data_IF_893801842168
#
_entry.id   IF_893801842168
#
_cell.length_a   1.000
_cell.length_b   1.000
_cell.length_c   1.000
_cell.angle_alpha   90.00
_cell.angle_beta   90.00
_cell.angle_gamma   90.00
#
_symmetry.space_group_name_H-M   'P 1'
#
loop_
_entity.id
_entity.type
_entity.pdbx_description
1 polymer ?
#
# COMPACT_ATOMS: atom_id res chain seq x y z
N UNK A 1 -26.87 -13.89 52.37
CA UNK A 1 -26.01 -14.16 50.83
C UNK A 1 -26.94 -14.75 49.45
N UNK A 2 -27.68 -13.52 49.24
CA UNK A 2 -28.42 -13.21 48.14
C UNK A 2 -27.79 -13.77 46.96
N UNK A 3 -28.18 -14.88 46.31
CA UNK A 3 -27.63 -15.44 44.47
C UNK A 3 -28.46 -14.85 43.46
N UNK A 4 -27.72 -13.81 42.99
CA UNK A 4 -28.02 -12.90 41.71
C UNK A 4 -28.55 -13.89 40.67
N UNK A 5 -29.45 -14.00 40.63
CA UNK A 5 -30.07 -14.82 39.71
C UNK A 5 -30.23 -13.45 38.07
N UNK A 6 -29.43 -13.68 37.78
CA UNK A 6 -28.80 -13.38 36.52
C UNK A 6 -29.89 -14.00 35.25
N UNK A 7 -30.84 -13.36 35.10
CA UNK A 7 -32.07 -13.67 33.92
C UNK A 7 -31.73 -13.90 33.05
N UNK A 8 -31.92 -15.20 32.77
CA UNK A 8 -31.33 -16.06 31.36
C UNK A 8 -31.92 -15.23 30.06
N UNK A 9 -32.55 -14.47 29.90
CA UNK A 9 -32.81 -13.44 28.68
C UNK A 9 -31.87 -12.11 28.58
N UNK A 10 -31.27 -11.60 29.96
CA UNK A 10 -30.41 -11.01 29.69
C UNK A 10 -28.76 -11.78 29.25
N UNK A 11 -28.33 -12.64 29.35
CA UNK A 11 -27.20 -13.84 28.87
C UNK A 11 -27.53 -13.82 27.49
N UNK A 12 -28.82 -14.11 27.06
CA UNK A 12 -28.66 -14.62 25.49
C UNK A 12 -28.99 -13.14 24.80
N UNK A 13 -29.51 -11.89 25.34
CA UNK A 13 -29.16 -11.14 24.58
C UNK A 13 -27.68 -10.44 24.57
N UNK A 14 -27.18 -10.46 25.64
CA UNK A 14 -25.12 -9.91 25.77
C UNK A 14 -24.78 -11.39 24.74
N UNK A 15 -24.52 -12.28 24.54
CA UNK A 15 -24.34 -13.03 23.53
C UNK A 15 -24.85 -12.42 22.21
N UNK A 16 -26.01 -11.91 21.48
CA UNK A 16 -26.44 -11.66 20.19
C UNK A 16 -25.66 -10.28 20.17
N UNK A 17 -25.72 -10.02 20.72
CA UNK A 17 -24.92 -8.44 21.06
C UNK A 17 -23.36 -8.73 20.83
N UNK A 18 -22.45 -9.64 20.95
CA UNK A 18 -21.03 -10.05 20.71
C UNK A 18 -21.11 -10.69 19.69
N UNK A 19 -22.03 -11.31 19.37
CA UNK A 19 -22.15 -11.89 17.84
C UNK A 19 -22.22 -10.97 16.93
N UNK A 20 -22.89 -10.01 17.01
CA UNK A 20 -23.65 -8.65 16.35
C UNK A 20 -22.18 -7.89 15.72
N UNK A 21 -21.40 -7.88 17.26
CA UNK A 21 -20.47 -7.19 16.76
C UNK A 21 -18.59 -7.55 16.14
N UNK A 22 -18.37 -8.78 16.53
CA UNK A 22 -17.82 -9.57 16.06
C UNK A 22 -18.34 -9.62 14.45
N UNK A 23 -19.64 -9.92 13.71
CA UNK A 23 -20.15 -9.38 12.23
C UNK A 23 -19.51 -8.06 12.10
N UNK A 24 -19.83 -7.28 12.60
CA UNK A 24 -19.65 -5.81 12.29
C UNK A 24 -17.89 -5.42 12.34
N UNK A 25 -16.95 -5.99 13.36
CA UNK A 25 -15.76 -5.95 12.70
C UNK A 25 -15.23 -6.81 11.93
N UNK A 26 -15.90 -7.89 11.72
CA UNK A 26 -15.44 -8.85 10.16
C UNK A 26 -15.35 -8.19 8.91
N UNK A 27 -17.02 -7.25 8.86
CA UNK A 27 -17.43 -6.77 7.55
C UNK A 27 -16.49 -5.26 7.72
N UNK A 28 -15.94 -4.85 8.75
CA UNK A 28 -14.83 -3.70 8.57
C UNK A 28 -13.50 -3.99 8.64
N UNK A 29 -13.49 -5.20 8.32
CA UNK A 29 -11.88 -6.19 7.91
C UNK A 29 -12.22 -6.32 6.26
N UNK A 30 -13.05 -6.31 5.64
CA UNK A 30 -12.63 -6.02 4.13
C UNK A 30 -12.62 -4.71 3.41
N UNK A 31 -11.85 -4.42 4.08
CA UNK A 31 -10.83 -3.26 3.17
C UNK A 31 -10.16 -3.90 2.23
N UNK A 32 -10.57 -4.02 1.28
CA UNK A 32 -10.23 -5.05 -0.05
C UNK A 32 -8.77 -4.02 -0.29
N UNK A 33 -7.15 -5.21 -0.06
CA UNK A 33 -6.31 -4.43 -0.20
C UNK A 33 -6.23 -4.48 -1.98
N UNK A 34 -6.08 -3.16 -2.52
CA UNK A 34 -6.24 -2.71 -4.02
C UNK A 34 -7.18 -2.16 -4.43
N UNK A 35 -8.50 -1.96 -3.40
CA UNK A 35 -9.24 -0.73 -3.48
C UNK A 35 -9.15 0.10 -2.64
N UNK A 36 -7.80 0.74 -2.44
CA UNK A 36 -7.45 1.73 -1.60
C UNK A 36 -8.50 2.86 -2.40
N UNK A 37 -9.40 3.22 -2.11
CA UNK A 37 -9.93 4.59 -2.66
C UNK A 37 -8.98 5.93 -2.69
N UNK A 38 -7.50 5.84 -2.00
CA UNK A 38 -6.28 6.64 -1.80
C UNK A 38 -5.44 6.44 -2.92
N UNK A 39 -5.07 5.04 -3.23
CA UNK A 39 -4.03 4.98 -4.91
C UNK A 39 -4.48 3.79 -5.28
N UNK A 40 -3.57 3.94 -6.64
CA UNK A 40 -4.17 3.03 -7.66
C UNK A 40 -2.88 2.40 -7.84
N UNK A 41 -2.48 1.26 -7.97
CA UNK A 41 -1.37 0.54 -8.14
C UNK A 41 -1.69 0.62 -10.30
N UNK A 42 -0.45 0.96 -10.70
CA UNK A 42 -0.26 0.78 -12.21
C UNK A 42 1.43 0.78 -12.90
N UNK A 43 1.10 -0.22 -13.64
CA UNK A 43 2.38 -0.53 -14.55
C UNK A 43 3.45 0.74 -14.92
N UNK A 44 4.39 0.81 -15.12
CA UNK A 44 5.11 2.13 -16.07
C UNK A 44 4.49 2.18 -17.17
N UNK A 45 4.26 1.36 -18.42
CA UNK A 45 3.80 1.50 -19.54
C UNK A 45 2.39 1.63 -19.67
N UNK A 46 1.18 0.91 -18.88
CA UNK A 46 -0.24 1.74 -18.67
C UNK A 46 -0.22 2.69 -18.10
N UNK A 47 0.79 3.62 -17.52
CA UNK A 47 0.57 4.96 -16.62
C UNK A 47 1.03 5.78 -18.16
N UNK A 48 2.06 5.70 -18.28
CA UNK A 48 2.86 6.65 -19.60
C UNK A 48 1.30 6.00 -20.58
N UNK A 49 0.88 4.95 -21.19
CA UNK A 49 -0.10 5.26 -22.09
C UNK A 49 -1.57 6.04 -21.69
N UNK A 50 -1.83 6.01 -20.53
CA UNK A 50 -2.90 7.07 -19.63
C UNK A 50 -2.30 8.52 -20.27
N UNK A 51 -1.23 8.65 -19.92
CA UNK A 51 -0.60 10.28 -19.90
C UNK A 51 -0.79 10.61 -21.14
N UNK A 52 -0.05 9.38 -22.40
CA UNK A 52 -0.14 9.94 -24.33
C UNK A 52 -1.64 9.92 -24.19
N UNK A 53 -2.65 9.20 -23.71
CA UNK A 53 -4.42 9.30 -23.90
C UNK A 53 -4.42 10.58 -23.18
N UNK A 54 -4.42 11.65 -22.68
CA UNK A 54 -4.80 12.46 -21.94
C UNK A 54 -5.84 12.07 -20.98
N UNK A 55 -5.84 10.96 -20.67
CA UNK A 55 -6.62 10.94 -19.18
C UNK A 55 -5.91 11.69 -18.09
N UNK A 56 -6.89 11.86 -17.28
CA UNK A 56 -6.69 12.94 -16.27
C UNK A 56 -5.99 12.07 -14.97
N UNK A 57 -4.49 12.18 -15.55
CA UNK A 57 -3.73 11.55 -14.23
C UNK A 57 -3.50 12.97 -12.71
N UNK A 58 -3.35 14.19 -12.75
CA UNK A 58 -3.60 15.08 -11.79
C UNK A 58 -4.16 15.13 -10.69
N UNK A 59 -5.35 14.51 -10.31
CA UNK A 59 -6.40 13.72 -9.24
C UNK A 59 -5.80 12.48 -9.06
N UNK A 60 -5.13 11.67 -9.14
CA UNK A 60 -5.59 10.39 -8.60
C UNK A 60 -3.63 9.69 -8.39
N UNK A 61 -3.58 9.34 -7.26
CA UNK A 61 -2.31 8.80 -6.84
C UNK A 61 -1.97 7.85 -7.11
N UNK A 62 -1.11 7.40 -7.92
CA UNK A 62 -0.90 5.98 -8.62
C UNK A 62 0.62 5.76 -8.16
N UNK A 63 0.49 4.55 -7.47
CA UNK A 63 1.69 3.84 -7.32
C UNK A 63 2.44 3.05 -8.62
N UNK A 64 3.21 3.88 -9.07
CA UNK A 64 3.97 3.23 -10.60
C UNK A 64 5.09 2.14 -10.17
N UNK A 65 4.63 0.79 -10.75
CA UNK A 65 5.75 0.08 -10.58
C UNK A 65 6.68 0.09 -11.78
N UNK A 66 7.35 -1.34 -11.83
CA UNK A 66 7.98 -1.21 -13.29
C UNK A 66 7.46 -1.96 -14.03
N UNK A 67 6.97 -3.16 -13.23
CA UNK A 67 6.25 -4.37 -14.28
C UNK A 67 5.18 -5.02 -12.87
N UNK A 68 3.68 -5.18 -14.26
CA UNK A 68 2.86 -6.14 -13.11
C UNK A 68 2.74 -7.40 -14.40
N UNK A 69 3.06 -8.92 -13.31
CA UNK A 69 3.08 -9.79 -14.45
C UNK A 69 1.58 -10.52 -14.78
N UNK A 70 0.76 -10.19 -15.12
CA UNK A 70 -0.82 -10.59 -15.86
C UNK A 70 -0.91 -11.79 -16.26
N UNK A 71 0.09 -12.60 -16.30
CA UNK A 71 0.11 -13.74 -16.52
C UNK A 71 0.16 -14.83 -15.73
N UNK A 72 0.77 -13.96 -14.22
CA UNK A 72 0.57 -14.52 -12.70
C UNK A 72 0.98 -16.34 -12.87
N UNK A 73 1.87 -16.71 -12.61
CA UNK A 73 1.86 -17.88 -11.44
C UNK A 73 2.10 -17.72 -10.38
N UNK A 74 2.39 -18.72 -9.44
CA UNK A 74 2.55 -18.50 -8.04
C UNK A 74 3.72 -17.72 -8.04
N UNK A 75 3.90 -17.17 -6.70
CA UNK A 75 4.71 -16.37 -6.59
C UNK A 75 6.29 -16.83 -5.69
N UNK A 76 5.87 -17.65 -5.31
CA UNK A 76 6.74 -18.82 -4.08
C UNK A 76 7.85 -19.82 -5.31
N UNK A 77 7.22 -20.01 -6.47
CA UNK A 77 7.98 -20.64 -7.35
C UNK A 77 9.75 -19.61 -8.12
N UNK A 78 9.48 -18.73 -7.79
CA UNK A 78 10.66 -17.83 -8.12
C UNK A 78 11.31 -16.98 -6.78
N UNK A 79 12.88 -17.26 -7.08
CA UNK A 79 13.86 -16.08 -6.13
C UNK A 79 14.15 -14.31 -7.65
N UNK A 80 13.57 -14.81 -8.50
CA UNK A 80 14.18 -13.56 -9.18
C UNK A 80 13.27 -12.32 -8.64
N UNK A 81 14.28 -11.06 -7.82
CA UNK A 81 13.57 -10.04 -7.64
C UNK A 81 12.64 -9.62 -8.10
N UNK A 82 12.81 -9.48 -8.94
CA UNK A 82 11.77 -8.22 -10.31
C UNK A 82 10.92 -9.11 -10.94
N UNK A 83 10.95 -10.43 -10.80
CA UNK A 83 9.84 -10.95 -11.04
C UNK A 83 9.44 -11.76 -9.69
N UNK A 84 9.68 -11.15 -8.58
CA UNK A 84 8.24 -11.17 -7.17
C UNK A 84 8.26 -10.14 -7.11
N UNK A 85 8.72 -8.91 -7.06
CA UNK A 85 7.89 -7.50 -7.76
C UNK A 85 6.86 -7.79 -8.17
N UNK A 86 6.90 -7.89 -9.70
CA UNK A 86 5.59 -7.88 -10.14
C UNK A 86 4.50 -8.95 -9.90
N UNK A 87 5.15 -10.26 -9.56
CA UNK A 87 3.89 -10.99 -8.88
C UNK A 87 3.04 -10.59 -8.14
N UNK A 88 3.57 -9.80 -7.23
CA UNK A 88 3.05 -9.08 -5.87
C UNK A 88 2.85 -7.88 -6.01
N UNK A 89 2.96 -6.84 -7.18
CA UNK A 89 2.00 -5.97 -7.83
C UNK A 89 0.90 -6.45 -8.31
N UNK A 90 0.91 -7.41 -9.03
CA UNK A 90 -0.08 -8.43 -9.38
C UNK A 90 -1.17 -8.44 -8.23
N UNK A 91 -0.68 -9.08 -7.93
CA UNK A 91 -1.73 -9.67 -6.33
C UNK A 91 -2.47 -8.45 -5.74
N UNK A 92 -1.75 -7.45 -5.42
CA UNK A 92 -1.89 -6.14 -5.09
C UNK A 92 -3.17 -5.46 -5.90
N UNK A 93 -3.32 -5.12 -7.47
CA UNK A 93 -3.91 -4.83 -8.26
C UNK A 93 -5.60 -5.78 -8.46
N UNK A 94 -4.78 -6.72 -8.16
CA UNK A 94 -5.69 -8.25 -8.11
C UNK A 94 -6.56 -8.68 -6.50
N UNK A 95 -6.13 -7.43 -5.63
CA UNK A 95 -6.94 -7.77 -4.20
C UNK A 95 -6.63 -9.02 -3.90
N UNK A 96 -5.50 -9.84 -4.22
CA UNK A 96 -5.19 -11.63 -3.86
C UNK A 96 -4.87 -11.50 -1.94
N UNK A 97 -5.62 -10.99 -1.27
CA UNK A 97 -5.60 -11.04 0.69
C UNK A 97 -5.03 -12.17 0.91
N UNK A 98 -5.45 -13.32 0.56
CA UNK A 98 -5.19 -14.74 1.17
C UNK A 98 -3.76 -14.92 0.46
N UNK A 99 -3.24 -14.55 -0.71
CA UNK A 99 -1.83 -14.57 -1.51
C UNK A 99 -0.76 -13.85 -1.16
N UNK A 100 -0.90 -12.81 -0.59
CA UNK A 100 -0.09 -11.21 -0.32
C UNK A 100 0.64 -12.14 1.15
N UNK A 101 -0.90 -12.22 1.96
CA UNK A 101 -0.02 -12.82 3.69
C UNK A 101 -0.04 -13.79 3.72
N UNK A 102 -0.41 -15.41 2.79
CA UNK A 102 0.56 -16.31 2.38
C UNK A 102 2.43 -16.18 2.22
N UNK A 103 2.54 -15.48 1.09
CA UNK A 103 3.62 -14.63 0.84
C UNK A 103 4.32 -13.86 2.04
N UNK A 104 4.35 -12.97 2.58
CA UNK A 104 4.46 -12.45 3.46
C UNK A 104 5.01 -12.94 5.00
N UNK A 105 4.58 -14.26 4.96
CA UNK A 105 4.28 -15.23 5.77
C UNK A 105 5.93 -15.54 6.02
N UNK A 106 6.08 -16.34 4.43
CA UNK A 106 6.81 -17.15 4.02
C UNK A 106 7.93 -16.54 3.15
N UNK A 107 7.85 -15.49 3.04
CA UNK A 107 9.07 -14.52 2.02
C UNK A 107 10.38 -14.83 2.85
N UNK A 108 11.25 -14.97 1.61
CA UNK A 108 13.04 -15.36 1.87
C UNK A 108 13.59 -14.15 2.49
N UNK A 109 13.98 -13.47 3.85
CA UNK A 109 14.48 -12.58 4.29
C UNK A 109 15.51 -12.15 3.82
N UNK A 110 16.15 -12.92 3.21
CA UNK A 110 17.74 -12.79 2.24
C UNK A 110 17.70 -12.02 1.33
N UNK A 111 16.25 -11.71 0.55
CA UNK A 111 16.12 -11.15 -0.50
C UNK A 111 15.96 -9.73 -0.61
N UNK A 112 16.75 -8.73 -0.69
CA UNK A 112 16.67 -7.12 0.07
C UNK A 112 15.31 -6.30 -0.78
N UNK A 113 14.58 -6.97 -2.07
CA UNK A 113 13.28 -6.88 -2.80
C UNK A 113 12.10 -6.86 -1.38
N UNK A 114 12.72 -7.81 -1.05
CA UNK A 114 11.21 -8.24 0.14
C UNK A 114 10.96 -6.90 1.02
N UNK A 115 11.63 -6.10 1.40
CA UNK A 115 11.95 -5.20 1.97
C UNK A 115 11.16 -4.05 1.86
N UNK A 116 11.31 -3.93 -0.07
CA UNK A 116 10.10 -3.20 -0.82
C UNK A 116 8.90 -3.36 -0.43
N UNK A 117 8.67 -5.21 -1.15
CA UNK A 117 7.37 -5.85 -0.62
C UNK A 117 6.92 -5.55 0.41
N UNK A 118 7.52 -5.47 2.11
CA UNK A 118 6.61 -5.63 3.12
C UNK A 118 6.61 -4.00 2.61
N UNK A 119 7.10 -3.35 2.46
CA UNK A 119 6.76 -2.06 2.55
C UNK A 119 5.57 -1.64 1.61
N UNK A 120 5.51 -2.19 0.75
CA UNK A 120 3.98 -2.44 -0.31
C UNK A 120 2.96 -2.80 0.74
N UNK A 121 2.74 -3.90 1.52
CA UNK A 121 1.83 -4.48 2.01
C UNK A 121 1.66 -3.93 3.21
N UNK A 122 2.61 -3.06 4.08
CA UNK A 122 1.80 -2.70 5.08
C UNK A 122 1.15 -0.88 4.80
N UNK A 123 2.24 -0.46 3.44
CA UNK A 123 1.13 0.88 3.00
C UNK A 123 -0.15 0.41 2.87
N UNK A 124 -0.31 -0.45 1.92
CA UNK A 124 -1.73 -1.29 1.32
C UNK A 124 -2.81 -1.64 2.75
N UNK A 125 -2.41 -1.69 4.22
CA UNK A 125 -2.76 -2.19 5.25
C UNK A 125 -2.75 -0.84 5.57
N UNK A 126 -2.19 0.31 5.45
CA UNK A 126 -2.25 1.85 5.79
C UNK A 126 -1.86 1.70 7.29
N UNK A 127 -0.97 0.75 7.24
CA UNK A 127 0.19 0.66 8.39
C UNK A 127 1.01 1.14 8.49
N UNK A 128 1.34 2.80 8.24
CA UNK A 128 2.44 3.32 7.54
C UNK A 128 3.86 3.57 8.13
N UNK A 129 3.92 3.79 8.94
CA UNK A 129 5.23 3.45 10.34
C UNK A 129 6.00 1.72 10.18
N UNK A 130 4.84 0.69 9.76
CA UNK A 130 5.62 -0.73 9.92
C UNK A 130 6.06 -0.19 8.31
N UNK A 131 5.44 0.08 7.07
CA UNK A 131 5.86 0.48 5.87
C UNK A 131 7.39 1.13 5.73
N UNK A 132 7.47 2.29 6.88
CA UNK A 132 8.36 2.99 6.47
C UNK A 132 9.53 2.32 6.86
N UNK A 133 9.33 1.47 8.21
CA UNK A 133 10.30 0.65 8.72
C UNK A 133 10.99 -0.09 7.97
N UNK A 134 10.27 -1.05 7.25
CA UNK A 134 10.74 -1.84 5.71
C UNK A 134 11.21 -1.20 5.03
N UNK A 135 10.95 -0.23 4.31
CA UNK A 135 11.59 0.47 3.20
C UNK A 135 13.08 1.02 3.64
N UNK A 136 13.21 1.71 4.70
CA UNK A 136 14.60 2.19 5.39
C UNK A 136 15.53 1.26 5.39
N UNK A 137 15.24 -0.53 4.97
CA UNK A 137 16.10 -1.56 5.17
C UNK A 137 16.50 -1.69 3.45
N UNK A 138 15.91 -1.38 2.48
CA UNK A 138 16.21 -1.70 1.14
C UNK A 138 17.00 -1.08 0.79
N UNK A 139 18.26 -2.25 0.39
CA UNK A 139 19.51 -1.54 -0.07
C UNK A 139 19.90 -1.13 -1.07
N UNK A 140 18.45 -1.75 -2.67
CA UNK A 140 18.73 -2.06 -3.85
C UNK A 140 18.45 -0.52 -4.50
N UNK A 141 19.68 -0.08 -5.15
CA UNK A 141 19.74 1.59 -5.75
C UNK A 141 18.54 1.76 -6.62
N UNK A 142 18.22 0.37 -7.22
CA UNK A 142 17.18 0.31 -8.76
C UNK A 142 15.99 0.87 -8.47
N UNK A 143 15.57 0.75 -7.39
CA UNK A 143 14.24 0.56 -6.63
C UNK A 143 14.22 2.00 -5.90
N UNK A 144 15.15 2.99 -5.37
CA UNK A 144 15.60 3.95 -4.69
C UNK A 144 14.48 5.00 -4.79
N UNK A 145 13.90 5.33 -6.31
CA UNK A 145 12.67 5.87 -6.49
C UNK A 145 11.59 5.84 -5.92
N UNK A 146 11.18 4.38 -6.05
CA UNK A 146 9.91 4.08 -5.51
C UNK A 146 9.72 3.93 -4.09
N UNK A 147 10.86 3.63 -3.94
CA UNK A 147 11.08 3.51 -1.82
C UNK A 147 10.63 4.89 -1.67
N UNK A 148 11.45 5.99 -2.16
CA UNK A 148 12.01 6.89 -1.71
C UNK A 148 10.10 7.89 -1.56
N UNK A 149 9.34 7.47 -2.59
CA UNK A 149 8.00 8.14 -3.16
C UNK A 149 6.81 7.38 -2.33
N UNK A 150 7.18 6.00 -1.85
CA UNK A 150 6.43 5.50 -0.54
C UNK A 150 6.51 6.04 0.84
N UNK A 151 7.75 6.36 0.89
CA UNK A 151 8.28 7.24 2.37
C UNK A 151 7.76 8.53 1.90
N UNK A 152 7.33 8.91 1.28
CA UNK A 152 7.02 10.49 1.13
C UNK A 152 5.43 10.41 1.57
N UNK A 153 4.79 9.27 0.46
CA UNK A 153 3.59 8.99 0.80
C UNK A 153 3.35 8.83 2.40
N UNK A 154 3.54 8.24 3.26
CA UNK A 154 3.43 7.06 4.29
C UNK A 154 4.07 8.24 5.30
N UNK A 155 4.51 9.11 5.09
CA UNK A 155 4.87 10.71 5.76
C UNK A 155 3.67 11.98 5.88
N UNK A 156 2.86 11.71 4.18
CA UNK A 156 1.84 12.80 4.08
C UNK A 156 0.86 11.80 4.91
N UNK A 157 0.86 10.99 5.04
CA UNK A 157 -0.88 10.22 5.56
C UNK A 157 -0.61 9.94 6.70
N UNK A 158 0.41 10.05 7.72
CA UNK A 158 0.44 10.24 9.28
C UNK A 158 0.71 11.95 9.32
N UNK A 159 0.29 12.29 8.67
CA UNK A 159 0.09 14.33 9.17
C UNK A 159 -1.07 14.22 9.87
N UNK A 160 -1.51 15.23 10.92
CA UNK A 160 -2.58 15.18 11.68
C UNK A 160 -3.31 15.53 10.73
N UNK A 161 -2.95 16.85 10.39
CA UNK A 161 -3.24 17.61 9.72
C UNK A 161 -2.96 18.05 7.92
N UNK A 162 -3.55 17.67 7.03
CA UNK A 162 -2.97 17.32 5.66
C UNK A 162 -2.90 18.69 5.34
N UNK A 163 -2.96 20.06 5.80
CA UNK A 163 -3.38 21.17 5.12
C UNK A 163 -1.62 22.11 5.38
N UNK A 164 -0.79 21.04 6.60
CA UNK A 164 0.33 21.38 7.25
C UNK A 164 1.63 20.26 5.79
N UNK A 165 0.90 20.71 4.84
CA UNK A 165 1.51 19.33 3.75
C UNK A 165 3.62 20.26 3.50
N UNK A 166 3.00 21.21 3.42
CA UNK A 166 4.30 22.01 2.94
C UNK A 166 5.65 21.34 3.66
N UNK A 167 5.14 21.00 5.57
CA UNK A 167 6.19 19.90 6.04
C UNK A 167 6.64 18.91 5.15
N UNK A 168 6.00 18.40 3.96
CA UNK A 168 6.19 16.82 3.74
C UNK A 168 6.37 16.99 2.19
N UNK A 169 6.95 18.31 1.84
CA UNK A 169 7.26 18.79 0.10
C UNK A 169 9.02 18.23 -0.15
N UNK A 170 9.64 18.37 1.76
CA UNK A 170 11.10 18.02 1.20
C UNK A 170 11.16 16.41 0.80
N UNK A 171 10.23 16.10 1.57
CA UNK A 171 10.64 14.44 1.53
C UNK A 171 10.78 14.09 -0.14
N UNK A 172 9.39 14.54 -0.53
CA UNK A 172 8.84 14.39 -2.37
C UNK A 172 9.84 15.16 -3.04
N UNK A 173 10.62 15.98 -2.55
CA UNK A 173 11.99 16.68 -3.43
C UNK A 173 13.16 15.55 -3.11
N UNK A 174 13.32 14.66 -2.49
CA UNK A 174 14.09 14.23 -2.04
C UNK A 174 14.03 12.60 -2.77
N UNK A 175 12.81 12.33 -3.25
CA UNK A 175 12.54 11.41 -4.38
C UNK A 175 12.46 11.98 -5.78
N UNK A 176 12.39 13.27 -6.14
CA UNK A 176 12.70 13.57 -7.18
C UNK A 176 13.86 14.05 -7.81
N UNK A 177 14.65 14.54 -6.97
CA UNK A 177 16.42 14.40 -6.80
C UNK A 177 17.22 13.22 -7.36
N UNK A 178 16.53 12.44 -6.47
CA UNK A 178 17.07 10.54 -7.03
C UNK A 178 16.97 10.20 -8.09
N UNK A 179 16.09 10.90 -9.12
CA UNK A 179 15.82 10.36 -10.45
C UNK A 179 15.79 11.05 -11.53
N UNK A 180 16.77 11.22 -12.74
CA UNK A 180 16.96 11.52 -14.05
C UNK A 180 15.61 11.34 -15.18
N UNK A 181 14.78 10.49 -14.94
CA UNK A 181 13.90 9.73 -15.64
C UNK A 181 12.28 10.61 -15.08
N UNK A 182 12.18 10.99 -16.38
CA UNK A 182 11.33 12.41 -16.59
C UNK A 182 9.83 11.77 -16.37
N UNK A 183 9.53 10.45 -16.35
CA UNK A 183 8.51 9.81 -16.06
C UNK A 183 8.21 9.75 -14.83
N UNK A 184 9.02 9.44 -13.83
CA UNK A 184 9.45 9.69 -12.34
C UNK A 184 9.39 11.12 -11.93
N UNK A 185 9.93 11.97 -12.73
CA UNK A 185 9.74 13.33 -12.20
C UNK A 185 8.18 13.79 -12.05
N UNK A 186 7.77 13.73 -13.45
CA UNK A 186 6.16 13.76 -13.60
C UNK A 186 5.42 13.11 -12.37
N UNK A 187 5.22 11.77 -12.04
CA UNK A 187 4.59 10.98 -10.92
C UNK A 187 4.55 12.00 -10.20
N UNK A 188 5.97 12.54 -9.45
CA UNK A 188 6.25 13.13 -8.31
C UNK A 188 5.43 14.46 -8.06
N UNK A 189 5.62 15.36 -9.49
CA UNK A 189 4.90 16.53 -9.74
C UNK A 189 3.47 16.35 -10.05
N UNK A 190 3.04 15.66 -10.17
CA UNK A 190 1.61 14.92 -10.31
C UNK A 190 1.20 14.78 -8.35
N UNK A 191 1.86 14.05 -7.73
CA UNK A 191 1.89 13.66 -6.21
C UNK A 191 1.85 14.97 -6.15
N UNK A 192 2.41 15.98 -5.79
CA UNK A 192 2.69 17.71 -5.39
C UNK A 192 1.47 18.13 -5.57
N UNK A 193 0.82 18.52 -6.61
CA UNK A 193 -0.09 19.15 -7.24
C UNK A 193 -1.36 18.08 -6.37
N UNK A 194 -1.67 17.37 -6.41
CA UNK A 194 -2.98 16.50 -6.13
C UNK A 194 -3.00 16.80 -4.25
N UNK A 195 -1.50 16.93 -3.43
CA UNK A 195 -1.46 17.24 -2.24
C UNK A 195 -2.03 19.02 -2.02
N UNK A 196 -1.76 19.66 -2.80
CA UNK A 196 -2.22 20.89 -2.91
C UNK A 196 -3.04 21.62 -2.71
N UNK A 197 -3.97 20.87 -4.03
CA UNK A 197 -5.17 20.81 -4.46
C UNK A 197 -6.60 20.16 -3.56
N UNK A 198 -6.29 19.17 -2.44
CA UNK A 198 -7.13 18.20 -1.93
C UNK A 198 -6.58 18.35 -0.68
#
# INVERSE_FOLDING_TARGET
MRKIAINMKHIEMIKKLLILILILISANSFARIGDNDNYWIISQHDYNERIFNGKDVLFRRYLVVPYIDRKYKDILETKNEEALLAKFSFMLDRNKVSRIDKYINNCDNSLDINNLIKGLYFFSKKQYDQAIAHLEQLENKEYSFLQLLIIADCKYELLQDKKNYKTIIGAYQVALDCTDNEQNKAVINNRIKYIKYH
#
